data_IF_431321104177
#
_entry.id   IF_431321104177
#
_cell.length_a   1.000
_cell.length_b   1.000
_cell.length_c   1.000
_cell.angle_alpha   90.00
_cell.angle_beta   90.00
_cell.angle_gamma   90.00
#
_symmetry.space_group_name_H-M   'P 1'
#
loop_
_entity.id
_entity.type
_entity.pdbx_description
1 polymer ?
#
# COMPACT_ATOMS: atom_id res chain seq x y z
N UNK A 1 -9.46 -6.81 -7.13
CA UNK A 1 -8.90 -5.41 -7.86
C UNK A 1 -8.63 -6.34 -8.95
N UNK A 2 -8.96 -5.22 -10.07
CA UNK A 2 -8.54 -5.64 -11.65
C UNK A 2 -8.08 -4.22 -11.69
N UNK A 3 -6.62 -4.34 -12.60
CA UNK A 3 -5.85 -2.98 -13.50
C UNK A 3 -5.87 -3.23 -14.58
N UNK A 4 -6.67 -2.55 -15.05
CA UNK A 4 -5.89 -2.04 -16.67
C UNK A 4 -5.51 -0.79 -17.15
N UNK A 5 -4.48 -0.63 -17.09
CA UNK A 5 -3.90 0.75 -17.46
C UNK A 5 -3.50 1.07 -18.83
N UNK A 6 -4.14 2.05 -19.71
CA UNK A 6 -3.72 1.58 -20.83
C UNK A 6 -2.53 2.89 -20.80
N UNK A 7 -3.13 3.77 -20.50
CA UNK A 7 -1.73 5.65 -20.54
C UNK A 7 -2.37 6.34 -19.17
N UNK A 8 -1.48 6.68 -18.28
CA UNK A 8 -2.18 7.81 -17.72
C UNK A 8 -0.66 8.35 -17.18
N UNK A 9 -1.29 9.81 -16.72
CA UNK A 9 -0.47 11.24 -15.95
C UNK A 9 -0.93 12.03 -15.49
N UNK A 10 -0.09 13.47 -15.21
CA UNK A 10 -0.73 14.49 -14.37
C UNK A 10 -1.62 15.33 -15.52
N UNK A 11 -0.52 15.19 -16.73
CA UNK A 11 -0.77 15.83 -18.09
C UNK A 11 -1.86 15.03 -19.28
N UNK A 12 -2.67 15.58 -19.90
CA UNK A 12 -3.36 14.92 -20.92
C UNK A 12 -2.40 14.31 -21.98
N UNK A 13 -1.21 15.34 -22.05
CA UNK A 13 -0.66 14.45 -23.30
C UNK A 13 1.24 14.46 -23.25
N UNK A 14 1.32 14.36 -21.42
CA UNK A 14 2.53 13.67 -20.90
C UNK A 14 2.18 12.30 -19.89
N UNK A 15 2.45 11.10 -20.72
CA UNK A 15 2.46 9.92 -20.40
C UNK A 15 3.13 9.52 -19.26
N UNK A 16 2.66 9.61 -17.96
CA UNK A 16 3.96 8.74 -17.35
C UNK A 16 3.82 7.31 -16.67
N UNK A 17 2.90 6.60 -17.10
CA UNK A 17 3.12 5.06 -16.83
C UNK A 17 1.99 4.69 -18.47
N UNK A 18 2.09 3.45 -18.53
CA UNK A 18 1.86 2.74 -19.85
C UNK A 18 1.82 1.32 -19.69
N UNK A 19 1.25 1.09 -20.46
CA UNK A 19 1.03 -1.12 -20.78
C UNK A 19 0.81 -1.17 -19.08
N UNK A 20 0.42 -0.96 -17.73
CA UNK A 20 0.11 -1.52 -16.23
C UNK A 20 -0.98 -2.52 -16.59
N UNK A 21 -0.79 -3.83 -16.05
CA UNK A 21 -1.84 -4.91 -16.55
C UNK A 21 -1.49 -5.67 -15.13
N UNK A 22 -2.56 -5.79 -13.64
CA UNK A 22 -2.49 -6.54 -13.27
C UNK A 22 -3.66 -7.03 -12.31
N UNK A 23 -3.79 -7.82 -11.34
CA UNK A 23 -5.02 -8.58 -10.79
C UNK A 23 -4.38 -8.46 -8.88
N UNK A 24 -5.31 -8.23 -8.16
CA UNK A 24 -4.77 -8.54 -6.67
C UNK A 24 -6.35 -8.93 -6.22
N UNK A 25 -5.86 -10.31 -5.74
CA UNK A 25 -7.45 -11.33 -5.51
C UNK A 25 -7.28 -11.17 -3.45
N UNK A 26 -8.79 -11.63 -3.30
CA UNK A 26 -9.27 -11.70 -2.03
C UNK A 26 -7.88 -12.62 -1.35
N UNK A 27 -7.48 -12.25 -0.10
CA UNK A 27 -6.64 -12.77 0.48
C UNK A 27 -5.31 -13.24 -0.21
N UNK A 28 -4.69 -12.09 -1.15
CA UNK A 28 -3.53 -12.37 -1.72
C UNK A 28 -2.65 -11.16 -1.68
N UNK A 29 -1.41 -10.66 -0.73
CA UNK A 29 -0.76 -9.61 -0.75
C UNK A 29 0.10 -9.47 -2.02
N UNK A 30 -0.34 -8.67 -3.05
CA UNK A 30 0.87 -8.22 -4.15
C UNK A 30 1.79 -6.86 -4.00
N UNK A 31 2.83 -7.71 -3.74
CA UNK A 31 4.16 -6.65 -4.11
C UNK A 31 4.10 -5.61 -5.32
N UNK A 32 3.63 -4.06 -5.28
CA UNK A 32 4.07 -3.55 -6.16
C UNK A 32 6.17 -2.89 -5.94
N UNK A 33 6.85 -3.33 -6.88
CA UNK A 33 8.21 -3.26 -6.76
C UNK A 33 8.60 -2.45 -8.00
N UNK A 34 9.88 -1.63 -8.04
CA UNK A 34 10.80 -0.79 -8.34
C UNK A 34 11.30 0.58 -8.52
N UNK A 35 12.10 0.89 -8.77
CA UNK A 35 13.16 2.16 -8.83
C UNK A 35 12.07 3.41 -8.22
N UNK A 36 12.68 4.66 -7.66
CA UNK A 36 12.47 6.10 -7.22
C UNK A 36 12.01 6.19 -8.91
N UNK A 37 10.69 6.83 -9.13
CA UNK A 37 10.70 7.50 -10.29
C UNK A 37 9.58 6.46 -11.34
N UNK A 38 9.42 5.38 -11.02
CA UNK A 38 8.93 4.22 -12.01
C UNK A 38 7.89 4.03 -12.34
N UNK A 39 7.11 4.43 -11.75
CA UNK A 39 5.47 4.69 -11.66
C UNK A 39 4.77 4.35 -10.77
N UNK A 40 5.09 3.86 -9.30
CA UNK A 40 4.26 3.20 -8.46
C UNK A 40 3.34 4.11 -7.86
N UNK A 41 3.93 5.68 -7.39
CA UNK A 41 3.06 6.33 -6.69
C UNK A 41 1.82 7.20 -8.17
N UNK A 42 2.51 6.75 -9.28
CA UNK A 42 0.84 7.38 -10.21
C UNK A 42 0.33 5.68 -10.67
N UNK A 43 0.50 4.83 -10.65
CA UNK A 43 0.30 3.80 -10.12
C UNK A 43 -0.85 3.81 -9.22
N UNK A 44 -0.94 4.00 -8.36
CA UNK A 44 -1.54 4.57 -6.49
C UNK A 44 -2.53 5.56 -7.14
N UNK A 45 -2.02 6.80 -7.69
CA UNK A 45 -2.79 7.42 -7.84
C UNK A 45 -4.16 6.62 -9.10
N UNK A 46 -4.09 6.13 -10.15
CA UNK A 46 -5.09 5.50 -10.72
C UNK A 46 -6.24 4.95 -9.99
N UNK A 47 -5.52 3.76 -9.07
CA UNK A 47 -6.82 2.67 -8.00
C UNK A 47 -7.14 3.90 -7.09
N UNK A 48 -6.63 5.64 -6.89
CA UNK A 48 -7.69 5.88 -5.72
C UNK A 48 -8.38 7.03 -7.05
N UNK A 49 -8.47 6.76 -8.10
CA UNK A 49 -8.93 8.28 -8.67
C UNK A 49 -8.65 9.28 -8.21
N UNK A 50 -7.39 9.66 -7.93
CA UNK A 50 -6.73 11.34 -8.04
C UNK A 50 -6.18 11.40 -9.01
N UNK A 51 -5.74 10.52 -10.31
CA UNK A 51 -4.93 10.76 -11.50
C UNK A 51 -5.46 12.22 -12.28
N UNK A 52 -4.92 12.76 -12.74
CA UNK A 52 -6.23 13.61 -13.47
C UNK A 52 -6.56 13.30 -14.90
N UNK A 53 -5.49 12.16 -15.20
CA UNK A 53 -5.27 11.75 -16.76
C UNK A 53 -5.48 10.54 -16.77
N UNK A 54 -6.19 9.39 -17.02
CA UNK A 54 -5.91 8.29 -17.50
C UNK A 54 -7.29 7.10 -18.32
N UNK A 55 -6.59 6.40 -18.92
CA UNK A 55 -7.19 5.66 -19.98
C UNK A 55 -6.97 4.32 -19.76
N UNK A 56 -7.61 3.45 -19.64
CA UNK A 56 -8.27 2.08 -19.44
C UNK A 56 -9.02 1.74 -18.19
N UNK A 57 -9.08 1.00 -17.64
CA UNK A 57 -9.93 0.55 -16.19
C UNK A 57 -9.37 0.35 -15.25
N UNK A 58 -10.07 0.88 -13.87
CA UNK A 58 -9.75 0.24 -12.28
C UNK A 58 -10.79 -0.29 -11.73
N UNK A 59 -10.41 -1.31 -11.62
CA UNK A 59 -12.36 -2.26 -10.58
C UNK A 59 -11.88 -2.49 -9.65
N UNK A 60 -12.12 -1.62 -8.29
CA UNK A 60 -11.50 -2.22 -6.93
C UNK A 60 -13.09 -1.83 -5.96
N UNK A 61 -13.28 -2.70 -5.42
CA UNK A 61 -14.14 -2.55 -4.61
C UNK A 61 -13.49 -1.82 -3.36
N UNK A 62 -14.17 -1.84 -2.34
CA UNK A 62 -14.13 -0.81 -0.85
C UNK A 62 -12.87 -0.94 -0.34
N UNK A 63 -11.70 -0.03 -0.39
CA UNK A 63 -10.23 -0.27 -0.54
C UNK A 63 -10.00 0.76 0.93
N UNK A 64 -9.20 0.43 1.51
CA UNK A 64 -8.73 1.56 2.89
C UNK A 64 -7.08 2.11 1.98
N UNK A 65 -6.95 2.85 2.06
CA UNK A 65 -4.92 3.46 1.99
C UNK A 65 -4.20 3.82 2.60
N UNK A 66 -3.83 3.64 3.12
CA UNK A 66 -2.02 3.55 3.93
C UNK A 66 -1.56 4.65 3.18
N UNK A 67 -1.22 5.97 3.41
CA UNK A 67 -0.22 6.70 2.66
C UNK A 67 1.10 6.98 2.77
N UNK A 68 2.02 7.18 2.30
CA UNK A 68 3.94 7.36 2.82
C UNK A 68 3.16 8.23 3.22
N UNK A 69 3.18 9.36 3.03
CA UNK A 69 3.48 10.54 4.40
C UNK A 69 1.68 10.82 4.64
N UNK A 70 2.01 11.14 6.31
CA UNK A 70 0.45 11.09 6.67
C UNK A 70 -0.64 11.95 6.63
N UNK A 71 -1.45 12.04 6.13
CA UNK A 71 -2.64 12.60 5.58
C UNK A 71 -3.93 12.92 6.70
N UNK A 72 -3.89 14.16 7.48
CA UNK A 72 -5.33 14.37 8.53
C UNK A 72 -5.38 15.28 8.47
N UNK A 73 -6.49 15.76 9.00
CA UNK A 73 -7.00 17.36 9.35
C UNK A 73 -6.40 18.06 10.65
N UNK A 74 -5.73 18.59 10.26
CA UNK A 74 -5.03 19.35 12.02
C UNK A 74 -5.47 19.86 12.70
N UNK A 75 -6.84 20.09 12.48
CA UNK A 75 -8.09 20.41 13.88
C UNK A 75 -9.04 19.71 14.32
N UNK A 76 -8.58 18.10 14.07
CA UNK A 76 -9.05 16.83 14.48
C UNK A 76 -8.08 16.19 15.41
N UNK A 77 -9.06 16.14 16.72
CA UNK A 77 -8.42 14.52 17.24
C UNK A 77 -8.12 13.47 16.82
N UNK A 78 -7.46 12.63 17.25
CA UNK A 78 -7.50 10.99 16.83
C UNK A 78 -8.33 10.70 17.10
N UNK A 79 -9.24 10.55 18.25
CA UNK A 79 -10.83 10.47 18.31
C UNK A 79 -12.11 10.71 17.47
N UNK A 80 -11.41 12.26 16.82
CA UNK A 80 -12.36 12.62 16.04
C UNK A 80 -11.88 12.17 14.32
N UNK A 81 -10.94 12.04 14.40
CA UNK A 81 -11.18 11.19 13.07
C UNK A 81 -11.34 9.73 13.13
N UNK A 82 -10.93 8.67 13.92
CA UNK A 82 -11.39 7.71 14.40
C UNK A 82 -12.96 7.34 13.91
N UNK A 83 -13.75 8.91 14.37
CA UNK A 83 -15.39 8.62 14.29
C UNK A 83 -15.83 8.97 13.29
N UNK A 84 -15.08 9.54 12.33
CA UNK A 84 -15.25 10.17 10.82
C UNK A 84 -15.23 9.50 10.20
N UNK A 85 -14.02 8.48 10.19
CA UNK A 85 -13.79 7.46 9.26
C UNK A 85 -15.08 5.94 9.53
N UNK A 86 -15.42 5.59 11.07
CA UNK A 86 -16.48 4.83 11.24
C UNK A 86 -17.75 4.80 10.52
N UNK A 87 -17.95 6.77 10.60
CA UNK A 87 -19.26 7.15 10.45
C UNK A 87 -18.92 6.86 8.65
N UNK A 88 -18.10 7.40 8.07
CA UNK A 88 -18.34 7.64 6.63
C UNK A 88 -18.16 6.27 5.72
N UNK A 89 -17.75 5.08 6.62
CA UNK A 89 -17.85 3.33 6.28
C UNK A 89 -18.98 2.54 6.71
N UNK A 90 -19.68 3.26 7.76
CA UNK A 90 -21.10 2.68 8.44
C UNK A 90 -20.24 1.49 9.20
N UNK A 91 -18.96 1.50 9.49
CA UNK A 91 -18.60 0.23 10.11
C UNK A 91 -18.59 0.94 11.77
N UNK A 92 -19.22 0.04 12.55
CA UNK A 92 -19.10 0.04 14.43
C UNK A 92 -18.35 -1.16 14.97
N UNK A 93 -17.12 -1.85 14.63
CA UNK A 93 -16.45 -2.25 15.56
C UNK A 93 -15.48 -1.25 16.29
N UNK A 94 -15.94 -1.15 17.58
CA UNK A 94 -15.46 -0.79 18.68
C UNK A 94 -14.10 -1.69 19.22
N UNK A 95 -14.41 -2.45 19.62
CA UNK A 95 -13.68 -3.53 19.92
C UNK A 95 -11.98 -3.81 19.20
N UNK A 96 -12.59 -3.71 17.77
CA UNK A 96 -11.31 -3.89 16.88
C UNK A 96 -10.64 -2.54 17.01
N UNK A 97 -11.16 -1.46 17.26
CA UNK A 97 -10.58 -0.38 16.94
C UNK A 97 -9.58 0.08 18.31
N UNK A 98 -10.50 -0.30 19.60
CA UNK A 98 -9.72 -0.38 20.92
C UNK A 98 -8.43 -1.02 20.86
N UNK A 99 -8.56 -2.51 20.34
CA UNK A 99 -7.67 -3.32 20.30
C UNK A 99 -6.59 -2.75 19.22
N UNK A 100 -6.36 -1.98 18.31
CA UNK A 100 -5.68 -1.18 17.63
C UNK A 100 -5.01 0.20 18.17
N UNK A 101 -6.22 0.67 18.58
CA UNK A 101 -5.15 1.87 19.73
C UNK A 101 -4.29 1.61 20.62
N UNK A 102 -4.54 0.23 21.63
CA UNK A 102 -3.47 -0.37 22.72
C UNK A 102 -1.87 -0.97 21.69
N UNK A 103 -2.64 -1.75 20.60
CA UNK A 103 -1.35 -1.69 19.90
C UNK A 103 -0.61 -1.40 19.14
N UNK A 104 -0.90 0.29 18.82
CA UNK A 104 0.03 1.23 19.06
C UNK A 104 0.24 1.89 19.75
N UNK A 105 -0.34 1.65 21.20
CA UNK A 105 0.27 3.00 22.14
C UNK A 105 -0.05 4.14 22.13
N UNK A 106 -1.58 4.39 20.97
CA UNK A 106 -2.63 5.70 20.56
C UNK A 106 -3.37 5.76 21.78
N UNK A 107 -3.67 4.74 22.74
CA UNK A 107 -4.80 4.80 23.62
C UNK A 107 -4.75 5.95 24.49
N UNK A 108 -3.93 6.08 25.16
CA UNK A 108 -3.54 7.26 25.82
C UNK A 108 -3.37 9.02 25.15
N UNK A 109 -3.60 9.09 24.09
CA UNK A 109 -3.23 10.37 23.35
C UNK A 109 -4.51 10.77 22.70
N UNK A 110 -5.85 9.68 22.68
CA UNK A 110 -6.12 9.19 21.94
C UNK A 110 -7.43 10.88 21.99
N UNK A 111 -7.16 11.20 22.64
CA UNK A 111 -8.13 13.06 22.64
C UNK A 111 -7.24 14.17 22.12
N UNK A 112 -5.92 13.94 21.75
CA UNK A 112 -4.80 14.83 21.44
C UNK A 112 -4.74 14.72 19.61
N UNK A 113 -4.14 15.91 18.97
CA UNK A 113 -4.61 16.31 17.78
C UNK A 113 -3.21 15.53 16.67
N UNK A 114 -4.04 14.96 16.08
CA UNK A 114 -2.79 14.05 15.28
C UNK A 114 -1.57 15.16 14.67
N UNK A 115 -1.71 16.46 14.63
CA UNK A 115 -0.91 17.56 14.10
C UNK A 115 0.56 17.39 15.20
N UNK A 116 0.10 17.18 16.57
CA UNK A 116 1.14 17.47 17.39
C UNK A 116 2.27 15.91 17.87
N UNK A 117 1.41 14.84 17.13
CA UNK A 117 1.85 13.53 17.24
C UNK A 117 3.41 13.34 16.66
N UNK A 118 4.40 12.82 16.85
CA UNK A 118 5.50 12.47 16.89
C UNK A 118 5.52 12.04 14.85
N UNK A 119 6.40 11.69 14.34
CA UNK A 119 6.55 11.02 12.56
C UNK A 119 5.56 9.69 12.76
N UNK A 120 6.46 8.89 13.69
CA UNK A 120 5.99 7.10 14.05
C UNK A 120 4.89 7.17 14.62
N UNK A 121 4.07 8.19 15.18
CA UNK A 121 2.56 8.38 15.58
C UNK A 121 1.70 8.77 14.70
N UNK A 122 2.12 9.55 14.04
CA UNK A 122 1.25 9.70 12.96
C UNK A 122 0.72 8.85 11.73
N UNK A 123 2.14 8.17 11.43
CA UNK A 123 2.13 6.83 11.09
C UNK A 123 1.20 5.45 11.51
N UNK A 124 1.87 5.47 12.98
CA UNK A 124 0.48 4.81 13.28
C UNK A 124 -1.09 5.14 13.12
N UNK A 125 -0.95 6.46 13.49
CA UNK A 125 -2.14 6.57 13.14
C UNK A 125 -2.99 6.37 12.05
N UNK A 126 -2.06 6.58 10.79
CA UNK A 126 -2.68 6.13 9.35
C UNK A 126 -3.20 4.76 9.13
N UNK A 127 -1.85 4.50 9.77
CA UNK A 127 -2.81 2.72 9.53
C UNK A 127 -3.82 2.42 10.64
N UNK A 128 -3.55 2.73 11.53
CA UNK A 128 -5.02 2.85 12.88
C UNK A 128 -6.62 3.02 11.66
N UNK A 129 -6.27 4.42 10.93
CA UNK A 129 -7.54 4.63 10.63
C UNK A 129 -7.82 3.86 9.15
N UNK A 130 -6.75 3.46 8.63
CA UNK A 130 -7.06 2.36 7.50
C UNK A 130 -7.76 1.27 7.98
N UNK A 131 -7.05 0.32 8.81
CA UNK A 131 -7.28 -1.25 9.16
C UNK A 131 -8.81 -1.07 10.12
N UNK A 132 -9.29 0.02 10.93
CA UNK A 132 -10.56 -0.01 11.09
C UNK A 132 -11.50 0.44 9.87
N UNK A 133 -11.24 0.29 9.30
CA UNK A 133 -12.30 0.61 7.83
C UNK A 133 -12.90 -0.96 7.43
N UNK A 134 -12.07 -2.19 7.83
CA UNK A 134 -12.78 -3.40 6.86
C UNK A 134 -12.97 -3.55 6.11
N UNK A 135 -12.22 -2.92 4.57
CA UNK A 135 -11.70 -2.79 3.84
C UNK A 135 -11.90 -4.01 3.34
N UNK A 136 -12.44 -4.17 1.59
CA UNK A 136 -11.82 -5.59 0.96
C UNK A 136 -10.36 -5.72 0.10
N UNK A 137 -9.84 -4.34 0.16
CA UNK A 137 -8.59 -4.43 -0.29
C UNK A 137 -7.88 -3.13 0.47
N UNK A 138 -6.67 -3.56 0.71
CA UNK A 138 -5.70 -2.37 1.21
C UNK A 138 -4.81 -1.76 0.24
N UNK A 139 -4.62 -0.76 0.04
CA UNK A 139 -3.65 -0.06 -0.42
C UNK A 139 -2.33 0.10 0.67
N UNK A 140 -1.20 0.20 0.31
CA UNK A 140 -0.22 0.37 1.41
C UNK A 140 1.09 0.85 0.61
N UNK A 141 1.10 2.13 0.91
CA UNK A 141 2.15 3.17 0.19
C UNK A 141 3.55 3.23 1.75
N UNK A 142 5.12 2.52 0.87
CA UNK A 142 5.70 2.78 1.79
C UNK A 142 5.56 2.61 3.19
N UNK A 143 4.82 1.48 3.67
CA UNK A 143 4.53 1.97 5.62
C UNK A 143 5.89 1.67 6.40
N UNK A 144 6.34 1.28 6.01
CA UNK A 144 7.58 0.94 7.26
C UNK A 144 8.34 2.09 7.37
N UNK A 145 8.49 3.51 6.45
CA UNK A 145 8.93 4.29 6.92
C UNK A 145 8.83 5.06 7.82
N UNK A 146 9.88 5.61 9.18
CA UNK A 146 9.47 6.14 10.39
C UNK A 146 9.17 4.76 11.17
N UNK A 147 8.64 4.04 10.99
CA UNK A 147 8.49 3.06 12.06
C UNK A 147 9.86 2.60 12.37
N UNK A 148 9.51 1.85 13.79
CA UNK A 148 10.39 1.48 14.82
C UNK A 148 10.79 -0.27 14.42
N UNK A 149 11.12 -1.14 14.90
CA UNK A 149 11.26 -2.30 14.57
C UNK A 149 10.23 -2.86 14.93
N UNK A 150 9.97 -2.81 16.38
CA UNK A 150 8.86 -3.56 17.07
C UNK A 150 7.57 -3.48 16.25
N UNK A 151 7.05 -1.84 15.93
CA UNK A 151 5.90 -1.05 14.81
C UNK A 151 5.73 -2.22 13.79
N UNK A 152 7.52 -2.11 12.80
CA UNK A 152 7.46 -2.89 11.69
C UNK A 152 6.88 -4.46 12.04
N UNK A 153 6.98 -5.06 12.64
CA UNK A 153 7.05 -6.34 13.37
C UNK A 153 5.74 -6.56 13.34
N UNK A 154 4.79 -5.73 14.19
CA UNK A 154 3.33 -5.71 14.70
C UNK A 154 2.69 -5.34 13.09
N UNK A 155 3.03 -4.83 12.63
CA UNK A 155 1.99 -4.37 11.20
C UNK A 155 2.62 -5.19 10.12
N UNK A 156 3.74 -5.90 9.53
CA UNK A 156 3.92 -7.23 9.38
C UNK A 156 2.39 -8.41 9.77
N UNK A 157 2.83 -8.66 10.77
CA UNK A 157 1.64 -9.64 11.14
C UNK A 157 0.30 -8.79 11.26
N UNK A 158 -0.38 -7.49 11.24
CA UNK A 158 -1.56 -7.42 10.83
C UNK A 158 -1.60 -7.40 9.41
N UNK A 159 -1.31 -7.37 8.48
CA UNK A 159 -1.27 -7.20 7.25
C UNK A 159 -0.73 -8.71 7.03
N UNK A 160 -0.51 -10.03 6.70
CA UNK A 160 -0.60 -11.38 7.34
C UNK A 160 -2.29 -11.87 7.92
N UNK A 161 -2.69 -10.84 8.86
CA UNK A 161 -4.38 -11.42 9.69
C UNK A 161 -5.15 -11.09 8.51
N UNK A 162 -4.85 -9.66 8.17
CA UNK A 162 -5.51 -9.01 6.78
C UNK A 162 -6.03 -10.09 5.75
N UNK A 163 -4.78 -10.36 5.31
CA UNK A 163 -4.59 -11.39 4.40
C UNK A 163 -5.47 -12.51 4.71
N UNK A 164 -5.07 -13.32 5.99
CA UNK A 164 -6.28 -14.49 6.27
C UNK A 164 -7.52 -14.71 6.41
N UNK A 165 -7.97 -13.07 6.26
CA UNK A 165 -9.29 -13.01 6.70
C UNK A 165 -10.17 -12.45 5.08
N UNK A 166 -8.99 -12.51 3.79
CA UNK A 166 -9.93 -12.50 2.57
C UNK A 166 -9.46 -11.00 2.22
N UNK A 167 -9.10 -9.95 2.64
CA UNK A 167 -8.49 -8.63 2.77
C UNK A 167 -7.33 -8.96 1.46
N UNK A 168 -7.93 -8.62 -0.03
CA UNK A 168 -6.92 -8.12 -0.60
C UNK A 168 -5.50 -6.93 -0.48
N UNK A 169 -4.23 -7.53 -0.57
CA UNK A 169 -3.14 -6.24 -0.15
C UNK A 169 -2.60 -5.75 -1.30
N UNK A 170 -2.51 -4.36 -1.82
CA UNK A 170 -0.94 -4.03 -2.64
C UNK A 170 -0.20 -3.08 -1.75
N UNK A 171 1.04 -4.30 -1.72
CA UNK A 171 2.00 -2.96 -0.90
C UNK A 171 2.62 -2.80 -2.31
N UNK A 172 3.03 -1.27 -2.13
CA UNK A 172 4.02 -0.99 -2.37
C UNK A 172 5.24 -0.38 -1.72
N UNK A 173 6.23 -0.65 -2.28
CA UNK A 173 7.66 -0.47 -1.29
C UNK A 173 8.91 -1.07 -2.26
N UNK A 174 9.81 -0.10 -1.65
CA UNK A 174 11.22 -0.45 -2.37
C UNK A 174 12.29 -1.45 -1.72
N UNK A 175 11.81 -1.94 -0.40
CA UNK A 175 12.33 -2.30 0.37
C UNK A 175 12.27 -4.03 0.29
N UNK A 176 12.69 -4.63 -0.53
CA UNK A 176 12.76 -5.76 -1.50
C UNK A 176 13.18 -7.02 -0.62
N UNK A 177 13.28 -6.73 0.68
CA UNK A 177 13.70 -8.11 1.24
C UNK A 177 12.02 -8.11 2.58
N UNK A 178 11.77 -7.25 2.70
CA UNK A 178 10.36 -7.16 3.44
C UNK A 178 9.37 -7.30 2.40
N UNK A 179 9.11 -7.00 0.90
CA UNK A 179 8.32 -7.64 -0.15
C UNK A 179 8.49 -9.05 -0.42
N UNK A 180 9.67 -9.82 -0.30
CA UNK A 180 10.10 -11.10 -0.34
C UNK A 180 9.68 -11.79 0.49
N UNK A 181 9.43 -11.35 1.71
CA UNK A 181 8.56 -12.39 2.84
C UNK A 181 7.53 -12.26 3.07
N UNK A 182 7.04 -10.97 2.82
CA UNK A 182 5.56 -11.08 3.34
C UNK A 182 4.40 -11.33 1.88
N UNK A 183 5.10 -10.48 0.38
CA UNK A 183 4.04 -11.13 -0.42
C UNK A 183 4.01 -11.87 -1.18
N UNK A 184 3.19 -12.76 -2.06
CA UNK A 184 2.38 -13.99 -2.21
C UNK A 184 3.00 -13.95 -4.13
N UNK A 185 2.84 -12.71 -4.44
CA UNK A 185 3.17 -12.26 -6.26
C UNK A 185 3.70 -10.70 -6.33
N UNK A 186 4.30 -10.57 -7.22
CA UNK A 186 4.89 -9.09 -7.83
C UNK A 186 4.55 -8.54 -8.91
N UNK A 187 4.16 -7.08 -9.05
CA UNK A 187 4.18 -6.58 -10.11
C UNK A 187 5.34 -5.39 -9.82
N UNK A 188 6.51 -5.81 -11.22
CA UNK A 188 7.59 -5.11 -11.23
C UNK A 188 7.18 -3.84 -12.00
N UNK A 189 7.52 -2.74 -12.05
CA UNK A 189 7.02 -1.37 -12.67
C UNK A 189 8.76 -0.71 -13.03
N UNK A 190 9.02 -0.11 -13.94
CA UNK A 190 10.22 0.61 -14.25
C UNK A 190 9.93 1.45 -15.52
N UNK A 191 10.49 2.32 -15.10
CA UNK A 191 10.47 3.49 -16.30
C UNK A 191 8.79 3.84 -16.89
N UNK A 192 7.99 3.38 -15.85
CA UNK A 192 6.43 4.04 -16.30
C UNK A 192 5.88 2.74 -16.73
N UNK A 193 6.71 1.93 -16.85
CA UNK A 193 5.98 0.34 -17.50
C UNK A 193 5.85 -1.03 -16.35
N UNK A 194 5.27 -2.08 -16.71
CA UNK A 194 5.29 -3.30 -16.44
C UNK A 194 6.52 -4.36 -17.28
N UNK A 195 7.65 -4.23 -16.37
CA UNK A 195 8.74 -5.37 -16.62
C UNK A 195 7.82 -6.68 -16.99
N UNK A 196 7.44 -6.94 -15.35
CA UNK A 196 6.61 -8.35 -14.90
C UNK A 196 5.80 -8.49 -14.02
N UNK A 197 5.23 -9.46 -13.84
CA UNK A 197 4.07 -9.81 -12.99
C UNK A 197 3.93 -11.20 -12.34
N UNK A 198 4.25 -11.73 -11.15
CA UNK A 198 3.71 -13.10 -10.98
C UNK A 198 4.35 -13.73 -9.84
N UNK A 199 4.78 -14.81 -9.32
CA UNK A 199 5.48 -15.32 -8.61
C UNK A 199 6.62 -14.84 -8.46
N UNK A 200 7.83 -14.72 -7.40
CA UNK A 200 9.26 -14.96 -7.39
C UNK A 200 9.66 -15.72 -8.64
N UNK A 201 9.15 -16.46 -8.80
CA UNK A 201 9.62 -18.04 -9.87
C UNK A 201 9.46 -17.16 -11.03
N UNK A 202 8.08 -16.71 -11.19
CA UNK A 202 7.63 -16.23 -12.98
C UNK A 202 8.41 -15.25 -12.84
N UNK A 203 8.87 -14.21 -12.55
CA UNK A 203 9.34 -12.96 -12.21
C UNK A 203 11.14 -13.31 -12.80
N UNK A 204 11.72 -14.34 -12.13
CA UNK A 204 12.84 -15.14 -12.42
C UNK A 204 12.98 -15.39 -13.81
N UNK A 205 11.68 -16.24 -14.26
CA UNK A 205 11.75 -17.40 -15.73
C UNK A 205 11.55 -16.13 -16.90
N UNK A 206 10.35 -14.89 -16.72
CA UNK A 206 10.28 -13.45 -17.55
C UNK A 206 11.51 -12.68 -17.64
N UNK A 207 12.18 -12.45 -16.67
CA UNK A 207 13.17 -11.59 -16.74
C UNK A 207 14.29 -12.09 -16.76
N UNK A 208 14.73 -13.73 -17.34
CA UNK A 208 15.84 -14.54 -17.70
C UNK A 208 16.72 -14.12 -17.07
N UNK A 209 16.62 -13.80 -15.66
CA UNK A 209 18.01 -13.92 -14.49
C UNK A 209 18.03 -14.79 -13.96
N UNK A 210 19.37 -15.17 -13.22
CA UNK A 210 19.68 -16.11 -12.59
C UNK A 210 19.37 -15.95 -10.44
N UNK A 211 19.31 -14.59 -10.79
CA UNK A 211 19.64 -14.08 -9.09
C UNK A 211 18.44 -14.83 -7.87
N UNK A 212 18.73 -15.20 -7.13
CA UNK A 212 17.69 -15.91 -6.31
C UNK A 212 16.73 -15.07 -5.51
N UNK A 213 16.87 -13.74 -5.06
CA UNK A 213 16.22 -12.89 -4.70
C UNK A 213 15.79 -11.75 -5.35
N UNK A 214 14.61 -11.04 -4.95
CA UNK A 214 14.26 -9.94 -5.62
C UNK A 214 15.56 -8.81 -5.86
N UNK A 215 16.37 -8.83 -4.94
CA UNK A 215 17.59 -7.53 -4.56
C UNK A 215 18.46 -7.90 -6.11
N UNK A 216 18.99 -9.39 -6.03
CA UNK A 216 20.04 -10.20 -6.98
C UNK A 216 19.10 -9.54 -8.80
N UNK A 217 17.86 -10.03 -8.60
CA UNK A 217 17.41 -9.67 -9.65
C UNK A 217 17.09 -8.59 -10.35
N UNK A 218 16.93 -7.21 -9.30
CA UNK A 218 16.64 -5.68 -10.01
C UNK A 218 18.24 -5.75 -9.98
N UNK A 219 19.28 -6.11 -9.48
CA UNK A 219 20.90 -5.93 -10.02
C UNK A 219 20.92 -6.33 -11.31
N UNK A 220 20.72 -7.64 -11.55
CA UNK A 220 20.60 -7.97 -13.46
C UNK A 220 20.24 -7.40 -14.02
N UNK A 221 18.35 -6.67 -13.80
CA UNK A 221 17.78 -5.84 -14.99
C UNK A 221 18.53 -4.78 -15.02
N UNK A 222 18.96 -3.92 -13.58
CA UNK A 222 19.65 -2.48 -14.10
C UNK A 222 21.10 -2.57 -14.22
N UNK A 223 21.99 -3.61 -14.93
CA UNK A 223 23.02 -4.15 -15.11
C UNK A 223 23.07 -4.56 -16.93
N UNK A 224 22.31 -4.82 -16.86
CA UNK A 224 22.01 -4.61 -18.89
C UNK A 224 21.54 -3.32 -19.48
#
# INVERSE_FOLDING_TARGET
>A
MDVHIEQAGYEKNQTVIEAIQFEVRPGEIVGMIGSNGAGKSTTLACLTGTIPWMRGTVQIDRYAYIPEQPVYYDYLTLDEHIALVLELTSVHDRERTDELLRLFRLDTVRHDYIASFSKGMKQKAMILLALIQEAKFLLVDEPFVGLDATTTIQLLRLLEAERRQGTGVLLVTHVLDTAERLCDRFVWIDDGHMLASGTKEELRDCLRTEGESLFDMMEDVVMR
#
